data_IF_894111406074
#
_entry.id   IF_894111406074
#
_cell.length_a   1.000
_cell.length_b   1.000
_cell.length_c   1.000
_cell.angle_alpha   90.00
_cell.angle_beta   90.00
_cell.angle_gamma   90.00
#
_symmetry.space_group_name_H-M   'P 1'
#
loop_
_entity.id
_entity.type
_entity.pdbx_description
1 polymer ?
#
# COMPACT_ATOMS: atom_id res chain seq x y z
N UNK A 1 -24.58 -4.99 40.07
CA UNK A 1 -24.55 -4.03 39.70
C UNK A 1 -23.47 -3.04 38.59
N UNK A 2 -23.82 -3.97 37.55
CA UNK A 2 -22.84 -3.82 36.18
C UNK A 2 -23.02 -2.66 35.52
N UNK A 3 -22.34 -1.90 35.45
CA UNK A 3 -22.07 -0.41 34.54
C UNK A 3 -21.35 -0.31 33.58
N UNK A 4 -22.41 -0.78 32.44
CA UNK A 4 -21.64 -0.84 30.81
C UNK A 4 -21.40 0.85 31.02
N UNK A 5 -19.96 0.94 30.63
CA UNK A 5 -19.79 2.04 29.60
C UNK A 5 -19.84 1.72 28.58
N UNK A 6 -20.87 2.68 27.85
CA UNK A 6 -21.19 3.03 26.43
C UNK A 6 -19.91 3.92 26.16
N UNK A 7 -19.12 3.53 25.10
CA UNK A 7 -18.08 4.48 24.26
C UNK A 7 -18.75 5.20 23.25
N UNK A 8 -18.91 6.51 23.03
CA UNK A 8 -19.40 7.47 22.52
C UNK A 8 -18.58 6.93 21.38
N UNK A 9 -18.91 6.69 19.93
CA UNK A 9 -18.18 7.15 18.69
C UNK A 9 -19.06 8.11 18.28
N UNK A 10 -19.22 9.43 18.32
CA UNK A 10 -19.09 10.50 18.09
C UNK A 10 -18.29 11.66 17.30
N UNK A 11 -19.00 11.70 16.04
CA UNK A 11 -18.61 12.66 15.23
C UNK A 11 -17.21 12.94 14.56
N UNK A 12 -17.00 11.60 13.43
CA UNK A 12 -15.97 12.11 12.06
C UNK A 12 -17.25 13.09 10.88
N UNK A 13 -17.42 13.47 10.57
CA UNK A 13 -18.35 14.37 10.06
C UNK A 13 -17.25 14.29 9.19
N UNK A 14 -17.70 13.63 7.77
CA UNK A 14 -16.43 13.43 6.32
C UNK A 14 -17.64 14.76 5.77
N UNK A 15 -16.54 16.14 5.83
CA UNK A 15 -16.29 17.29 5.18
C UNK A 15 -16.90 16.55 3.72
N UNK A 16 -17.84 17.28 3.25
CA UNK A 16 -18.08 17.29 1.62
C UNK A 16 -17.01 18.10 0.59
N UNK A 17 -16.15 17.68 -0.37
CA UNK A 17 -14.88 18.62 -1.05
C UNK A 17 -14.56 19.84 -0.60
N UNK A 18 -14.34 20.32 -0.20
CA UNK A 18 -14.00 21.89 0.29
C UNK A 18 -12.22 21.91 -0.30
N UNK A 19 -12.24 22.89 -1.02
CA UNK A 19 -10.65 22.74 -1.99
C UNK A 19 -9.88 23.74 -0.53
N UNK A 20 -8.49 22.76 -0.52
CA UNK A 20 -7.54 23.18 0.48
C UNK A 20 -7.83 23.00 2.00
N UNK A 21 -7.35 22.40 2.37
CA UNK A 21 -6.44 21.97 4.13
C UNK A 21 -5.39 20.75 3.84
N UNK A 22 -4.42 20.67 3.92
CA UNK A 22 -3.47 19.17 3.64
C UNK A 22 -4.37 18.60 5.23
N UNK A 23 -4.37 17.38 5.38
CA UNK A 23 -4.45 16.26 6.54
C UNK A 23 -3.32 15.78 7.23
N UNK A 24 -2.18 16.63 6.20
CA UNK A 24 -0.50 15.83 6.79
C UNK A 24 0.51 16.94 7.74
N UNK A 25 0.09 17.59 8.55
CA UNK A 25 0.62 18.35 9.41
C UNK A 25 0.93 17.81 10.78
N UNK A 26 2.38 16.85 10.04
CA UNK A 26 2.73 16.30 11.49
C UNK A 26 3.87 17.60 11.85
N UNK A 27 3.66 17.87 12.91
CA UNK A 27 4.73 19.30 13.22
C UNK A 27 5.86 18.56 13.44
N UNK A 28 7.01 19.87 12.56
CA UNK A 28 8.19 18.94 12.10
C UNK A 28 8.38 18.54 10.93
N UNK A 29 7.38 18.35 9.87
CA UNK A 29 7.60 17.73 8.47
C UNK A 29 7.49 18.82 7.66
N UNK A 30 8.92 18.82 7.00
CA UNK A 30 8.28 19.56 6.02
C UNK A 30 7.53 19.26 5.15
N UNK A 31 7.10 20.60 4.32
CA UNK A 31 5.73 20.64 3.37
C UNK A 31 5.54 19.30 1.97
N UNK A 32 5.46 18.13 2.34
CA UNK A 32 5.57 16.94 1.22
C UNK A 32 4.45 17.75 0.46
N UNK A 33 5.04 18.03 -1.22
CA UNK A 33 4.29 18.32 -2.09
C UNK A 33 3.32 18.12 -2.19
N UNK A 34 2.19 18.11 -2.46
CA UNK A 34 0.42 17.85 -2.64
C UNK A 34 0.42 17.55 -4.07
N UNK A 35 1.43 16.48 -4.97
CA UNK A 35 0.92 16.29 -6.12
C UNK A 35 -0.15 15.56 -6.92
N UNK A 36 -0.25 16.85 -8.02
CA UNK A 36 -2.00 16.49 -8.88
C UNK A 36 -1.72 14.68 -8.81
N UNK A 37 -2.86 14.02 -9.13
CA UNK A 37 -2.75 12.94 -9.45
C UNK A 37 -2.35 12.67 -10.58
N UNK A 38 -2.60 13.66 -11.96
CA UNK A 38 -2.04 13.36 -13.38
C UNK A 38 -1.01 13.39 -13.28
N UNK A 39 -0.35 14.50 -12.79
CA UNK A 39 1.22 14.99 -12.42
C UNK A 39 1.93 13.35 -12.02
N UNK A 40 1.35 12.56 -10.99
CA UNK A 40 1.95 11.37 -10.47
C UNK A 40 1.70 10.38 -11.87
N UNK A 41 0.36 10.34 -12.12
CA UNK A 41 -0.42 9.23 -13.71
C UNK A 41 0.94 9.09 -14.67
N UNK A 42 1.21 10.69 -15.01
CA UNK A 42 2.08 10.79 -15.95
C UNK A 42 3.83 10.31 -15.89
N UNK A 43 3.58 10.79 -14.67
CA UNK A 43 5.26 10.11 -13.90
C UNK A 43 5.46 8.78 -13.77
N UNK A 44 4.20 8.32 -13.52
CA UNK A 44 4.13 6.73 -13.30
C UNK A 44 4.67 5.87 -14.85
N UNK A 45 3.71 6.57 -15.84
CA UNK A 45 3.51 5.77 -17.43
C UNK A 45 4.89 5.94 -17.55
N UNK A 46 5.84 7.13 -17.68
CA UNK A 46 6.81 7.23 -18.14
C UNK A 46 8.06 6.19 -17.70
N UNK A 47 7.76 5.76 -16.48
CA UNK A 47 9.17 5.12 -15.27
C UNK A 47 8.61 4.01 -15.61
N UNK A 48 7.26 3.72 -16.18
CA UNK A 48 7.19 2.19 -16.17
C UNK A 48 8.10 1.20 -16.89
N UNK A 49 8.61 1.73 -17.75
CA UNK A 49 9.53 1.26 -18.69
C UNK A 49 10.95 0.74 -17.79
N UNK A 50 11.05 1.46 -16.97
CA UNK A 50 12.81 1.47 -16.18
C UNK A 50 12.46 1.17 -14.37
N UNK A 51 10.79 0.51 -14.22
CA UNK A 51 10.82 -0.17 -12.91
C UNK A 51 11.84 -1.31 -12.68
N UNK A 52 12.42 -2.16 -13.78
CA UNK A 52 13.05 -3.11 -13.31
C UNK A 52 14.53 -2.45 -12.68
N UNK A 53 15.01 -1.80 -13.11
CA UNK A 53 16.21 -1.43 -12.95
C UNK A 53 16.34 -0.32 -11.41
N UNK A 54 15.08 0.40 -11.37
CA UNK A 54 15.05 0.94 -9.90
C UNK A 54 15.02 -0.29 -8.94
N UNK A 55 14.14 -1.31 -9.29
CA UNK A 55 14.39 -2.65 -8.10
C UNK A 55 15.66 -2.85 -7.96
N UNK A 56 16.33 -3.33 -9.10
CA UNK A 56 17.93 -3.27 -8.91
C UNK A 56 18.84 -2.71 -8.12
N UNK A 57 18.56 -1.12 -8.32
CA UNK A 57 19.29 -0.19 -8.23
C UNK A 57 18.93 0.01 -6.52
N UNK A 58 17.73 -0.18 -6.11
CA UNK A 58 17.40 -0.57 -4.31
C UNK A 58 17.71 -1.22 -3.78
N UNK A 59 18.10 -2.41 -4.46
CA UNK A 59 18.50 -3.41 -3.58
C UNK A 59 17.16 -4.46 -2.28
N UNK A 60 16.54 -4.37 -3.15
CA UNK A 60 15.30 -4.93 -2.55
C UNK A 60 15.60 -6.16 -1.62
N UNK A 61 15.49 -6.46 -0.55
CA UNK A 61 15.84 -7.75 0.50
C UNK A 61 15.08 -9.30 -0.59
N UNK A 62 16.05 -9.85 -0.68
CA UNK A 62 15.63 -11.41 -1.36
C UNK A 62 14.51 -11.98 -0.65
N UNK A 63 13.52 -12.30 -2.14
CA UNK A 63 11.69 -12.30 -1.24
C UNK A 63 11.36 -11.41 -0.54
N UNK A 64 11.48 -10.47 -0.64
CA UNK A 64 11.01 -9.57 -0.02
C UNK A 64 9.14 -9.44 -0.28
N UNK A 65 9.09 -9.23 -1.28
CA UNK A 65 7.72 -9.26 -1.95
C UNK A 65 6.81 -10.68 -1.49
N UNK A 66 7.44 -11.95 -1.55
CA UNK A 66 7.04 -13.41 -1.08
C UNK A 66 7.01 -13.48 0.48
N UNK A 67 7.67 -12.84 1.14
CA UNK A 67 7.42 -12.82 2.74
C UNK A 67 6.40 -11.60 3.24
N UNK A 68 5.93 -10.44 2.20
CA UNK A 68 5.00 -9.92 2.33
C UNK A 68 3.97 -10.17 1.86
N UNK A 69 3.81 -11.21 1.17
CA UNK A 69 2.06 -12.05 1.11
C UNK A 69 2.11 -13.09 1.50
N UNK A 70 3.04 -13.42 2.20
CA UNK A 70 3.02 -15.29 3.09
C UNK A 70 2.47 -14.43 4.34
N UNK A 71 2.47 -12.96 5.01
CA UNK A 71 2.16 -12.08 6.21
C UNK A 71 0.37 -11.99 5.69
N UNK A 72 0.22 -11.96 4.76
CA UNK A 72 -1.50 -12.46 4.58
C UNK A 72 -2.12 -13.23 5.35
N UNK A 73 -1.24 -14.31 5.10
CA UNK A 73 -1.44 -15.53 5.68
C UNK A 73 -3.25 -16.52 4.65
N UNK A 74 -3.08 -16.37 3.48
CA UNK A 74 -3.93 -16.91 2.27
C UNK A 74 -3.79 -18.03 2.57
N UNK A 75 -5.39 -18.23 1.78
CA UNK A 75 -5.68 -20.24 1.72
C UNK A 75 -6.17 -20.03 0.49
N UNK A 76 -6.10 -21.30 0.09
CA UNK A 76 -6.78 -21.68 -1.93
C UNK A 76 -8.41 -21.14 -1.27
N UNK A 77 -8.71 -20.71 -2.47
CA UNK A 77 -10.40 -20.06 -2.13
C UNK A 77 -10.18 -18.52 -1.88
N UNK A 78 -9.23 -17.86 -1.23
CA UNK A 78 -9.55 -16.91 -0.73
C UNK A 78 -9.46 -15.46 -1.31
N UNK A 79 -10.15 -14.32 -1.25
CA UNK A 79 -10.05 -13.04 -1.74
C UNK A 79 -8.71 -12.07 -1.48
N UNK A 80 -8.10 -11.67 -2.31
CA UNK A 80 -6.80 -10.29 -2.03
C UNK A 80 -7.30 -9.83 -3.37
N UNK A 81 -6.56 -8.54 -2.45
CA UNK A 81 -6.67 -7.37 -3.45
C UNK A 81 -5.18 -6.86 -3.08
N UNK A 82 -4.78 -6.30 -4.37
CA UNK A 82 -3.09 -4.98 -4.31
C UNK A 82 -4.08 -3.83 -4.57
N UNK A 83 -3.34 -2.84 -3.74
CA UNK A 83 -3.67 -1.41 -4.27
C UNK A 83 -2.41 -0.58 -4.19
N UNK A 84 -2.88 -0.08 -5.84
CA UNK A 84 -1.22 0.22 -6.68
C UNK A 84 -0.30 -0.91 -7.05
N UNK A 85 -1.19 -1.57 -7.59
CA UNK A 85 -0.48 -3.33 -8.30
C UNK A 85 0.48 -2.93 -9.38
N UNK A 86 0.49 -1.59 -9.57
CA UNK A 86 1.82 -1.10 -10.91
C UNK A 86 1.42 -2.12 -12.18
N UNK A 87 2.77 -2.49 -12.49
CA UNK A 87 3.34 -3.30 -13.20
C UNK A 87 2.54 -4.83 -12.68
N UNK A 88 2.17 -5.70 -11.97
CA UNK A 88 1.81 -6.55 -11.47
C UNK A 88 2.83 -7.65 -10.64
N UNK A 89 4.01 -6.99 -9.79
CA UNK A 89 5.45 -7.66 -9.78
C UNK A 89 4.62 -8.72 -8.47
N UNK A 90 3.71 -8.49 -7.68
CA UNK A 90 3.71 -9.22 -6.49
C UNK A 90 2.36 -10.22 -7.02
N UNK A 91 1.44 -10.05 -8.17
CA UNK A 91 0.54 -10.77 -8.15
C UNK A 91 0.63 -12.43 -8.36
N UNK A 92 1.94 -12.45 -8.86
CA UNK A 92 2.46 -14.30 -8.65
C UNK A 92 2.41 -14.72 -7.73
N UNK A 93 2.98 -14.10 -6.48
CA UNK A 93 2.71 -14.53 -5.23
C UNK A 93 1.20 -14.67 -4.30
N UNK A 94 0.49 -13.52 -5.14
CA UNK A 94 -1.09 -13.28 -4.71
C UNK A 94 -1.69 -14.66 -5.02
N UNK A 95 -1.50 -14.63 -6.55
CA UNK A 95 -2.41 -15.54 -7.23
C UNK A 95 -1.83 -17.29 -6.62
N UNK A 96 -0.99 -17.31 -6.54
CA UNK A 96 -0.37 -18.67 -6.28
C UNK A 96 -0.82 -18.69 -4.11
N UNK A 97 -1.00 -17.87 -4.03
CA UNK A 97 -1.27 -17.66 -2.08
C UNK A 97 -2.79 -18.31 -2.15
N UNK A 98 -3.66 -17.97 -3.20
CA UNK A 98 -5.01 -18.02 -2.86
C UNK A 98 -5.58 -19.41 -3.84
N UNK A 99 -4.84 -20.03 -4.89
CA UNK A 99 -4.89 -21.42 -5.76
C UNK A 99 -5.90 -20.64 -6.88
N UNK A 100 -6.00 -21.77 -7.76
CA UNK A 100 -6.89 -21.87 -9.00
C UNK A 100 -8.70 -20.88 -8.31
N UNK A 101 -8.93 -21.55 -7.53
CA UNK A 101 -10.54 -21.47 -7.03
C UNK A 101 -10.64 -19.97 -5.92
N UNK A 102 -9.28 -19.19 -5.42
CA UNK A 102 -8.99 -17.89 -5.20
C UNK A 102 -9.54 -17.10 -5.73
N UNK A 103 -9.64 -15.34 -5.71
CA UNK A 103 -9.70 -14.18 -6.89
C UNK A 103 -8.28 -13.25 -6.08
N UNK A 104 -7.56 -12.31 -7.20
CA UNK A 104 -6.71 -11.72 -7.33
C UNK A 104 -7.10 -10.18 -7.52
N UNK A 105 -7.66 -9.29 -6.94
CA UNK A 105 -8.04 -7.82 -7.33
C UNK A 105 -6.73 -7.24 -7.23
N UNK A 106 -6.00 -6.53 -8.51
CA UNK A 106 -5.46 -5.26 -8.54
C UNK A 106 -5.73 -4.33 -9.07
N UNK A 107 -5.50 -3.14 -7.99
CA UNK A 107 -6.12 -1.55 -8.61
C UNK A 107 -4.90 -0.84 -8.70
N UNK A 108 -5.11 -0.39 -9.47
CA UNK A 108 -3.60 0.80 -9.82
C UNK A 108 -4.54 2.40 -10.66
N UNK A 109 -4.38 3.20 -10.68
CA UNK A 109 -4.76 4.35 -11.67
C UNK A 109 -3.72 4.85 -12.70
N UNK A 110 -2.89 4.22 -13.22
CA UNK A 110 -1.91 4.14 -14.31
C UNK A 110 -2.19 3.37 -15.10
N UNK A 111 -3.06 3.80 -16.80
CA UNK A 111 -3.39 2.86 -17.56
C UNK A 111 -2.60 2.49 -17.96
N UNK A 112 -1.38 3.34 -17.69
CA UNK A 112 0.44 2.40 -18.66
C UNK A 112 1.09 1.53 -17.26
N UNK A 113 0.57 1.80 -16.21
CA UNK A 113 1.28 0.50 -15.61
C UNK A 113 0.13 -1.10 -15.56
N UNK A 114 -0.82 -0.60 -15.83
CA UNK A 114 -1.70 -1.81 -16.02
C UNK A 114 -1.36 -2.55 -16.88
N UNK A 115 -1.46 -1.79 -18.26
CA UNK A 115 -1.15 -2.16 -19.46
C UNK A 115 -0.17 -3.10 -19.48
N UNK A 116 1.25 -3.14 -18.29
CA UNK A 116 2.14 -4.15 -18.26
C UNK A 116 1.69 -4.88 -17.38
N UNK A 117 0.60 -5.12 -16.06
CA UNK A 117 0.10 -5.96 -15.19
C UNK A 117 -0.78 -7.09 -16.41
N UNK A 118 -1.33 -6.52 -17.58
CA UNK A 118 -2.46 -7.41 -18.30
C UNK A 118 -1.57 -8.20 -19.29
N UNK A 119 -0.52 -7.77 -19.52
CA UNK A 119 0.36 -8.40 -20.19
C UNK A 119 0.88 -9.88 -19.17
N UNK A 120 1.17 -9.03 -18.17
CA UNK A 120 1.47 -10.09 -17.12
C UNK A 120 0.86 -11.15 -17.08
N UNK A 121 -0.43 -11.05 -16.75
CA UNK A 121 -1.68 -12.14 -16.70
C UNK A 121 -1.90 -12.91 -18.24
N UNK A 122 -2.10 -12.08 -18.96
CA UNK A 122 -2.09 -13.24 -20.21
C UNK A 122 -1.12 -13.97 -20.63
N UNK A 123 0.19 -13.36 -20.57
CA UNK A 123 1.29 -14.57 -20.32
C UNK A 123 1.44 -15.80 -19.68
N UNK A 124 0.57 -15.56 -18.24
CA UNK A 124 0.56 -16.90 -17.13
C UNK A 124 -0.90 -17.26 -17.38
N UNK A 125 -1.21 -16.99 -18.05
CA UNK A 125 -3.08 -17.37 -18.46
C UNK A 125 -3.63 -17.31 -16.93
N UNK A 126 -3.43 -16.64 -16.18
CA UNK A 126 -4.33 -16.29 -15.21
C UNK A 126 -6.02 -15.53 -15.11
N UNK A 127 -6.97 -16.79 -15.20
CA UNK A 127 -8.72 -16.50 -15.21
C UNK A 127 -8.77 -16.16 -13.63
N UNK A 128 -8.08 -15.84 -13.04
CA UNK A 128 -8.92 -15.69 -11.13
C UNK A 128 -7.60 -14.25 -10.94
N UNK A 129 -7.51 -13.55 -11.88
CA UNK A 129 -6.92 -12.49 -11.40
C UNK A 129 -7.22 -11.25 -12.54
N UNK A 130 -8.04 -9.93 -11.64
CA UNK A 130 -8.64 -9.18 -12.11
C UNK A 130 -7.85 -7.67 -11.95
N UNK A 131 -7.48 -6.62 -12.79
CA UNK A 131 -7.24 -5.52 -12.90
C UNK A 131 -7.98 -4.19 -13.07
N UNK A 132 -8.51 -3.40 -12.40
CA UNK A 132 -9.03 -2.53 -12.01
C UNK A 132 -8.37 -1.04 -12.26
N UNK A 133 -9.04 -0.32 -13.34
CA UNK A 133 -8.17 1.22 -13.28
C UNK A 133 -9.23 1.84 -12.50
N UNK A 134 -9.06 2.54 -11.61
CA UNK A 134 -9.51 3.01 -10.82
C UNK A 134 -8.39 3.93 -9.79
N UNK A 135 -9.20 4.80 -8.82
CA UNK A 135 -8.50 5.42 -7.52
C UNK A 135 -8.93 4.17 -6.40
N UNK A 136 -8.14 4.35 -5.82
CA UNK A 136 -7.91 2.88 -4.53
C UNK A 136 -8.92 3.61 -3.88
N UNK A 137 -9.34 4.71 -3.61
CA UNK A 137 -10.16 5.48 -2.33
C UNK A 137 -11.39 5.23 -2.90
N UNK A 138 -11.69 5.21 -4.28
CA UNK A 138 -13.60 4.50 -4.94
C UNK A 138 -13.29 3.29 -4.99
N UNK A 139 -12.50 2.42 -4.51
CA UNK A 139 -12.65 0.69 -5.25
C UNK A 139 -13.31 0.62 -4.23
N UNK A 140 -14.19 -0.51 -4.81
CA UNK A 140 -15.25 -1.22 -3.86
C UNK A 140 -15.18 -2.66 -4.84
N UNK A 141 -15.30 -3.56 -3.60
CA UNK A 141 -14.70 -5.16 -3.94
C UNK A 141 -16.24 -5.58 -4.00
N UNK A 142 -16.36 -6.75 -5.40
CA UNK A 142 -17.57 -6.60 -4.89
C UNK A 142 -18.62 -7.98 -3.69
N UNK A 143 -17.48 -8.77 -3.01
CA UNK A 143 -17.37 -9.20 -1.70
C UNK A 143 -15.98 -8.84 -0.67
N UNK A 144 -16.21 -9.08 0.59
CA UNK A 144 -15.61 -9.26 1.72
C UNK A 144 -14.08 -9.75 1.41
N UNK A 145 -13.40 -9.31 1.37
CA UNK A 145 -11.54 -9.27 1.33
C UNK A 145 -11.21 -10.07 2.39
N UNK A 146 -10.67 -11.32 1.89
CA UNK A 146 -9.55 -11.82 2.81
C UNK A 146 -8.33 -11.08 3.29
N UNK A 147 -7.63 -10.99 2.33
CA UNK A 147 -6.42 -9.71 2.70
C UNK A 147 -5.90 -9.03 1.91
N UNK A 148 -5.38 -8.05 1.67
CA UNK A 148 -5.23 -6.94 1.26
C UNK A 148 -3.89 -6.44 1.23
N UNK A 149 -2.39 -6.39 0.48
CA UNK A 149 -1.66 -5.55 0.26
C UNK A 149 -1.60 -4.38 -0.43
N UNK A 150 -0.54 -3.79 0.23
CA UNK A 150 -0.12 -1.96 -0.11
C UNK A 150 1.67 -2.39 -0.88
N UNK A 151 1.73 -2.82 -1.78
CA UNK A 151 3.16 -3.50 -2.47
C UNK A 151 4.22 -2.62 -2.70
N UNK A 152 4.92 -1.47 -1.92
CA UNK A 152 5.40 -0.32 -2.31
C UNK A 152 4.74 1.06 -2.76
N UNK A 153 3.59 1.18 -2.36
CA UNK A 153 2.36 1.66 -2.86
C UNK A 153 2.09 3.01 -1.61
N UNK A 154 2.00 2.39 -0.32
CA UNK A 154 1.42 3.23 0.68
C UNK A 154 2.34 4.66 0.40
N UNK A 155 3.37 4.98 0.61
CA UNK A 155 4.10 5.85 1.27
C UNK A 155 3.97 7.26 -0.12
N UNK A 156 3.27 6.10 -1.47
CA UNK A 156 3.40 7.16 -2.95
C UNK A 156 2.20 7.45 -2.93
N UNK A 157 0.80 7.60 -2.16
CA UNK A 157 -0.64 7.87 -1.99
C UNK A 157 -0.70 9.26 -1.21
N UNK A 158 -1.16 9.97 -2.21
CA UNK A 158 -1.35 11.15 -1.30
C UNK A 158 -2.27 11.53 -0.37
N UNK A 159 -3.41 10.90 -0.80
CA UNK A 159 -4.38 10.63 0.54
C UNK A 159 -4.45 9.24 1.35
N UNK A 160 -3.15 9.02 1.32
CA UNK A 160 -3.10 7.08 1.79
C UNK A 160 -4.15 6.77 3.03
N UNK A 161 -4.32 7.91 3.78
CA UNK A 161 -5.11 7.47 5.55
C UNK A 161 -6.43 7.46 4.52
N UNK A 162 -6.78 8.50 3.57
CA UNK A 162 -8.26 7.73 2.96
C UNK A 162 -8.33 6.13 1.99
N UNK A 163 -7.78 5.99 1.51
CA UNK A 163 -7.06 4.95 0.98
C UNK A 163 -6.79 3.56 2.03
N UNK A 164 -6.32 3.90 3.08
CA UNK A 164 -6.16 2.70 4.06
C UNK A 164 -7.74 2.62 4.67
N UNK A 165 -8.14 3.49 5.24
CA UNK A 165 -9.60 3.42 5.86
C UNK A 165 -10.69 2.54 4.65
N UNK A 166 -10.24 3.01 3.46
CA UNK A 166 -11.64 2.14 2.45
C UNK A 166 -11.00 0.84 2.28
N UNK A 167 -9.65 0.40 2.19
CA UNK A 167 -8.89 -0.68 2.23
C UNK A 167 -9.49 -1.71 3.34
N UNK A 168 -9.40 -0.68 4.57
CA UNK A 168 -10.04 -2.01 6.03
C UNK A 168 -11.44 -1.91 5.81
N UNK A 169 -12.46 -1.25 5.19
CA UNK A 169 -13.68 -1.42 5.35
C UNK A 169 -13.74 -2.71 4.09
N UNK A 170 -13.09 -2.82 3.26
CA UNK A 170 -13.51 -3.87 2.77
C UNK A 170 -13.10 -5.44 2.73
N UNK A 171 -12.14 -5.21 3.96
CA UNK A 171 -11.93 -6.68 4.73
C UNK A 171 -13.01 -7.24 5.48
N UNK A 172 -13.07 -8.77 5.46
CA UNK A 172 -13.59 -9.44 6.50
C UNK A 172 -13.10 -9.29 8.02
N UNK A 173 -13.87 -9.73 9.02
CA UNK A 173 -13.38 -10.02 10.26
C UNK A 173 -12.68 -11.19 10.00
N UNK A 174 -11.18 -10.64 11.27
CA UNK A 174 -10.01 -11.62 11.17
C UNK A 174 -9.10 -11.68 9.11
N UNK A 175 -9.35 -10.81 8.60
CA UNK A 175 -8.88 -10.28 7.89
C UNK A 175 -7.85 -9.56 7.66
N UNK A 176 -6.93 -9.50 7.01
CA UNK A 176 -5.32 -8.84 7.16
C UNK A 176 -5.15 -8.02 5.68
N UNK A 177 -4.40 -6.66 6.54
CA UNK A 177 -3.83 -5.76 5.63
C UNK A 177 -2.69 -6.12 5.80
N UNK A 178 -1.68 -5.90 4.83
CA UNK A 178 -0.19 -5.40 4.81
C UNK A 178 0.28 -4.91 3.95
N UNK A 179 1.23 -3.71 4.66
CA UNK A 179 2.00 -2.78 4.22
C UNK A 179 3.31 -3.46 3.72
N UNK A 180 4.08 -3.56 2.66
CA UNK A 180 5.33 -3.68 2.49
C UNK A 180 6.00 -2.13 1.85
N UNK A 181 7.14 -1.18 2.67
CA UNK A 181 7.46 -0.40 1.73
C UNK A 181 8.71 -0.08 2.01
N UNK A 182 9.50 1.40 1.93
CA UNK A 182 10.96 1.57 2.28
C UNK A 182 10.78 2.83 2.84
N UNK A 183 11.77 3.15 3.97
CA UNK A 183 11.58 4.20 4.81
C UNK A 183 13.15 4.47 4.97
N UNK A 184 13.18 5.99 5.34
CA UNK A 184 15.01 6.08 5.75
C UNK A 184 15.54 5.26 6.73
N UNK A 185 16.89 4.86 6.28
CA UNK A 185 16.94 4.24 7.63
C UNK A 185 17.36 4.58 8.87
N UNK A 186 17.18 4.39 10.25
CA UNK A 186 17.28 5.03 11.21
C UNK A 186 18.87 5.02 11.48
N UNK A 187 18.55 6.19 12.54
CA UNK A 187 20.66 6.37 13.45
C UNK A 187 21.14 7.83 12.59
N UNK A 188 22.59 7.65 13.47
CA UNK A 188 23.48 8.62 13.00
C UNK A 188 23.72 8.77 11.11
N UNK A 189 24.15 7.35 10.71
CA UNK A 189 23.96 7.48 8.96
C UNK A 189 22.76 7.48 8.54
N UNK A 190 21.77 7.49 8.69
CA UNK A 190 20.38 7.85 7.87
C UNK A 190 20.37 9.13 8.34
N UNK A 191 20.72 9.54 9.65
CA UNK A 191 20.34 11.40 9.49
C UNK A 191 21.09 12.03 8.60
N UNK A 192 22.70 11.49 7.98
CA UNK A 192 23.41 12.07 7.50
C UNK A 192 23.17 11.97 6.17
N UNK A 193 22.72 10.96 5.71
CA UNK A 193 22.40 10.75 3.97
C UNK A 193 20.95 11.19 3.93
N UNK A 194 20.10 11.77 5.08
CA UNK A 194 18.46 12.02 5.08
C UNK A 194 18.12 13.53 4.16
N UNK A 195 19.02 14.56 3.81
CA UNK A 195 19.02 15.41 2.86
C UNK A 195 19.06 15.26 1.87
N UNK A 196 19.94 14.30 1.14
CA UNK A 196 20.04 13.49 -0.12
C UNK A 196 18.84 12.62 -0.32
N UNK A 197 18.77 11.72 0.52
CA UNK A 197 17.32 10.86 0.41
C UNK A 197 16.02 11.53 0.19
N UNK A 198 15.73 12.28 1.05
CA UNK A 198 14.64 13.20 0.74
C UNK A 198 14.57 14.13 -0.57
N UNK A 199 15.72 14.85 -0.92
CA UNK A 199 15.63 15.01 -1.86
C UNK A 199 15.94 13.95 -3.32
N UNK A 200 15.83 12.94 -3.76
CA UNK A 200 15.95 11.83 -4.00
C UNK A 200 14.13 11.25 -4.44
N UNK A 201 13.31 11.54 -2.97
CA UNK A 201 12.21 10.48 -2.48
C UNK A 201 11.23 11.72 -3.26
N UNK A 202 11.97 13.38 -3.64
CA UNK A 202 11.05 14.41 -4.06
C UNK A 202 11.05 14.25 -5.83
N UNK A 203 11.90 13.75 -5.93
CA UNK A 203 12.14 13.72 -7.36
C UNK A 203 11.89 12.04 -7.91
N UNK A 204 11.70 11.13 -7.29
CA UNK A 204 11.50 10.26 -7.85
C UNK A 204 10.35 9.58 -7.13
N UNK A 205 10.08 7.82 -7.44
CA UNK A 205 8.60 7.63 -6.91
C UNK A 205 8.99 6.62 -5.60
N UNK A 206 9.71 7.44 -4.93
CA UNK A 206 10.02 6.67 -3.89
C UNK A 206 9.40 7.21 -2.11
N UNK A 207 8.24 7.81 -2.74
CA UNK A 207 6.89 8.36 -2.03
C UNK A 207 7.54 9.21 -0.57
N UNK A 208 7.09 9.57 0.28
CA UNK A 208 6.88 10.26 1.46
C UNK A 208 7.06 9.62 2.50
N UNK A 209 8.67 9.90 2.86
CA UNK A 209 9.74 8.98 3.66
C UNK A 209 9.21 9.49 5.21
N UNK A 210 8.32 10.42 5.60
CA UNK A 210 7.76 10.68 7.08
C UNK A 210 5.86 9.63 7.15
N UNK A 211 5.73 9.31 6.33
CA UNK A 211 4.46 8.24 6.89
C UNK A 211 5.15 7.07 7.45
N UNK A 212 4.37 6.85 8.34
CA UNK A 212 4.54 5.36 9.12
C UNK A 212 3.01 4.86 9.30
N UNK A 213 3.12 3.67 8.52
CA UNK A 213 2.13 3.10 8.44
C UNK A 213 0.96 2.06 9.56
N UNK A 214 2.28 2.04 10.28
CA UNK A 214 2.04 1.06 11.57
C UNK A 214 1.17 2.05 12.51
N UNK A 215 1.38 3.32 12.99
CA UNK A 215 0.54 4.07 13.24
C UNK A 215 -0.69 4.30 13.26
N UNK A 216 -0.61 4.66 11.13
CA UNK A 216 -2.20 4.59 10.77
C UNK A 216 -2.85 3.45 10.93
N UNK A 217 -2.28 1.92 10.90
CA UNK A 217 -2.67 1.13 11.68
C UNK A 217 -3.21 1.10 12.72
N UNK A 218 -2.55 1.51 14.08
CA UNK A 218 -3.11 1.08 15.08
C UNK A 218 -4.32 2.21 15.23
N UNK A 219 -5.18 2.66 14.57
CA UNK A 219 -6.24 3.35 14.54
C UNK A 219 -7.37 2.71 14.41
N UNK A 220 -7.55 1.31 13.95
CA UNK A 220 -8.26 0.19 13.39
C UNK A 220 -7.88 -0.92 14.26
N UNK A 221 -6.35 -1.29 14.77
CA UNK A 221 -6.46 -2.37 15.18
C UNK A 221 -5.05 -2.26 16.56
N UNK A 222 -5.35 -3.44 17.47
CA UNK A 222 -3.80 -3.45 18.48
C UNK A 222 -3.02 -4.38 18.16
N UNK A 223 -3.69 -5.61 16.79
CA UNK A 223 -3.14 -6.48 16.57
C UNK A 223 -2.32 -6.48 15.15
N UNK A 224 -0.81 -5.06 15.44
CA UNK A 224 0.15 -5.10 14.80
C UNK A 224 0.84 -5.72 15.12
N UNK A 225 1.62 -6.51 13.58
CA UNK A 225 3.19 -6.73 13.95
C UNK A 225 4.05 -6.06 12.30
N UNK A 226 5.72 -5.87 12.63
CA UNK A 226 6.14 -5.19 11.93
C UNK A 226 7.64 -5.87 11.66
N UNK A 227 8.07 -6.30 10.38
CA UNK A 227 9.36 -6.71 10.52
C UNK A 227 9.96 -5.95 9.72
N UNK A 228 11.43 -5.65 10.12
CA UNK A 228 12.28 -4.86 9.62
C UNK A 228 13.38 -5.08 8.71
N UNK A 229 13.62 -5.20 7.61
CA UNK A 229 14.99 -5.69 6.47
C UNK A 229 15.74 -4.14 6.38
N UNK A 230 17.24 -4.96 5.94
CA UNK A 230 18.30 -3.72 5.47
C UNK A 230 18.46 -2.50 6.39
N UNK A 231 18.98 -2.85 7.77
CA UNK A 231 19.34 -2.27 8.99
C UNK A 231 17.98 -0.99 9.04
N UNK A 232 16.69 -1.70 8.78
CA UNK A 232 15.74 -0.85 8.57
C UNK A 232 15.43 -0.22 7.55
N UNK A 233 16.04 -0.28 6.33
CA UNK A 233 15.31 0.48 5.20
C UNK A 233 14.11 0.07 4.53
N UNK A 234 13.70 -0.96 4.71
CA UNK A 234 12.77 -1.60 4.19
C UNK A 234 11.95 -2.43 5.92
N UNK A 235 10.41 -2.50 5.70
CA UNK A 235 9.60 -3.00 6.36
C UNK A 235 8.62 -3.77 5.66
N UNK A 236 7.87 -4.41 6.70
CA UNK A 236 6.55 -5.11 6.35
C UNK A 236 5.84 -4.79 7.73
N UNK A 237 4.67 -4.23 7.48
CA UNK A 237 3.68 -4.31 8.81
C UNK A 237 2.40 -4.44 8.45
N UNK A 238 1.85 -5.77 9.10
CA UNK A 238 0.70 -6.39 8.94
C UNK A 238 -0.30 -6.05 10.01
N UNK A 239 -1.68 -5.52 9.90
CA UNK A 239 -2.67 -5.39 10.92
C UNK A 239 -3.49 -6.52 10.63
N UNK A 240 -4.47 -7.21 11.65
CA UNK A 240 -5.71 -7.91 11.21
C UNK A 240 -6.96 -7.48 12.02
N UNK A 241 -7.81 -7.51 11.17
CA UNK A 241 -9.27 -6.66 11.75
C UNK A 241 -9.94 -7.66 12.54
N UNK A 242 -10.48 -6.77 13.83
CA UNK A 242 -11.28 -7.66 14.59
C UNK A 242 -12.26 -8.05 14.11
#
# INVERSE_FOLDING_TARGET
MVVRKEALVSGVEFGTRSRGKPWNRVSGAEEWVDLDRSFISRRYDRLAGLIPFFDWLLFQPPGFRRKAVDRLDLKPGDRALEIGCGTGRNLPFLQQAVGPTGRVYGVDFSPGMLAKARKLRERQEWSNVELIECDAADYVAPEPLDGILFGLSYNTMPHHLTVLHQAWSLLRPGGRLVIMDAKLPPGLGGELVRPFGVWLMKRTMLGNPYIRPWKDLARFTDQIEMEEFMLGAYYVCRGIKP
#
